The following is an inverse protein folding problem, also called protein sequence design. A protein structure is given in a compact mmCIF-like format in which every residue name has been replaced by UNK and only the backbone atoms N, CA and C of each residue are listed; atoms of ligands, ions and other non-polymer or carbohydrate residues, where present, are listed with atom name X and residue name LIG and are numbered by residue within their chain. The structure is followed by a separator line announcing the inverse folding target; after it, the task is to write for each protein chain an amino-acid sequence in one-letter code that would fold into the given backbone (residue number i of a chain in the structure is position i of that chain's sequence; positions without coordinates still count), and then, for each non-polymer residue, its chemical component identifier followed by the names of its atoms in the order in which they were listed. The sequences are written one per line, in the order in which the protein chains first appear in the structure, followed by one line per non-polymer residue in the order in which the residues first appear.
data_IF_336069730935
#
_entry.id   IF_336069730935
#
_cell.length_a   1.000
_cell.length_b   1.000
_cell.length_c   1.000
_cell.angle_alpha   90.00
_cell.angle_beta   90.00
_cell.angle_gamma   90.00
#
_symmetry.space_group_name_H-M   'P 1'
#
loop_
_entity.id
_entity.type
_entity.pdbx_description
1 polymer ?
#
# COMPACT_ATOMS: atom_id res chain seq x y z
N UNK A 1 -57.97 -10.19 -12.97
CA UNK A 1 -57.09 -10.59 -12.24
C UNK A 1 -55.23 -10.51 -12.64
N UNK A 2 -55.07 -9.96 -12.09
CA UNK A 2 -53.36 -9.37 -12.34
C UNK A 2 -52.68 -10.28 -11.68
N UNK A 3 -51.38 -11.00 -11.28
CA UNK A 3 -50.54 -11.10 -10.77
C UNK A 3 -48.81 -11.20 -11.65
N UNK A 4 -48.10 -10.81 -10.43
CA UNK A 4 -47.17 -10.09 -10.47
C UNK A 4 -45.70 -10.58 -10.79
N UNK A 5 -44.46 -9.91 -11.44
CA UNK A 5 -43.27 -10.05 -11.09
C UNK A 5 -42.00 -10.63 -11.75
N UNK A 6 -41.58 -10.20 -12.43
CA UNK A 6 -39.76 -9.74 -12.52
C UNK A 6 -38.99 -10.77 -12.07
N UNK A 7 -37.91 -11.18 -12.74
CA UNK A 7 -36.66 -11.53 -12.24
C UNK A 7 -35.75 -12.17 -13.31
N UNK A 8 -35.03 -11.13 -14.14
CA UNK A 8 -34.01 -11.31 -14.50
C UNK A 8 -33.26 -11.58 -13.57
N UNK A 9 -32.49 -13.67 -13.74
CA UNK A 9 -31.59 -13.47 -12.96
C UNK A 9 -30.06 -13.55 -14.03
N UNK A 10 -29.59 -12.57 -13.54
CA UNK A 10 -27.91 -11.82 -14.24
C UNK A 10 -27.03 -13.34 -13.43
N UNK A 11 -26.44 -13.90 -13.94
CA UNK A 11 -25.29 -14.85 -14.05
C UNK A 11 -24.07 -14.12 -12.90
N UNK A 12 -23.75 -14.02 -12.05
CA UNK A 12 -22.95 -13.62 -11.71
C UNK A 12 -21.50 -13.91 -12.18
N UNK A 13 -20.69 -12.96 -12.77
CA UNK A 13 -19.26 -13.59 -13.41
C UNK A 13 -18.48 -13.76 -12.55
N UNK A 14 -18.12 -15.03 -12.10
CA UNK A 14 -16.61 -15.31 -11.20
C UNK A 14 -15.50 -14.71 -11.87
N UNK A 15 -15.10 -13.43 -10.91
CA UNK A 15 -13.89 -12.77 -11.42
C UNK A 15 -12.84 -13.70 -11.08
N UNK A 16 -12.43 -14.89 -11.49
CA UNK A 16 -11.26 -15.66 -11.15
C UNK A 16 -9.74 -14.98 -11.51
N UNK A 17 -8.79 -15.32 -10.56
CA UNK A 17 -7.32 -14.85 -10.87
C UNK A 17 -6.74 -15.47 -11.79
N UNK A 18 -5.86 -14.84 -12.54
CA UNK A 18 -5.05 -16.30 -13.65
C UNK A 18 -3.84 -17.10 -12.59
N UNK A 19 -4.28 -18.35 -12.73
CA UNK A 19 -3.60 -19.30 -12.14
C UNK A 19 -2.33 -19.36 -13.38
N UNK A 20 -1.19 -19.60 -12.70
CA UNK A 20 0.23 -19.08 -13.76
C UNK A 20 0.79 -20.72 -13.00
N UNK A 21 0.51 -22.00 -13.80
CA UNK A 21 1.92 -22.79 -13.24
C UNK A 21 2.69 -23.24 -14.35
N UNK A 22 3.64 -22.80 -14.30
CA UNK A 22 4.33 -24.11 -15.27
C UNK A 22 6.45 -23.40 -15.68
N UNK A 23 7.33 -24.37 -15.49
CA UNK A 23 8.79 -24.27 -15.60
C UNK A 23 9.00 -24.45 -17.02
N UNK A 24 9.86 -23.25 -17.95
CA UNK A 24 11.88 -24.12 -17.64
C UNK A 24 12.18 -22.83 -18.55
N UNK A 25 13.52 -22.62 -18.53
CA UNK A 25 14.67 -22.37 -19.46
C UNK A 25 14.89 -21.05 -20.27
N UNK A 26 15.52 -20.78 -20.36
CA UNK A 26 16.32 -19.19 -20.85
C UNK A 26 16.72 -17.98 -19.78
N UNK A 27 18.40 -17.64 -19.87
CA UNK A 27 18.70 -16.42 -18.98
C UNK A 27 18.57 -15.40 -20.05
N UNK A 28 17.11 -14.46 -19.45
CA UNK A 28 16.63 -13.28 -19.84
C UNK A 28 16.76 -12.55 -18.39
N UNK A 29 17.76 -11.68 -18.13
CA UNK A 29 17.86 -11.03 -16.88
C UNK A 29 17.08 -9.98 -17.02
N UNK A 30 15.99 -9.44 -17.28
CA UNK A 30 15.35 -8.89 -16.40
C UNK A 30 14.21 -8.88 -15.44
N UNK A 31 15.34 -8.71 -14.30
CA UNK A 31 14.44 -9.67 -12.34
C UNK A 31 13.05 -9.35 -12.65
N UNK A 32 12.62 -10.90 -12.40
CA UNK A 32 11.26 -10.91 -12.32
C UNK A 32 10.78 -9.94 -10.94
N UNK A 33 9.58 -9.85 -10.90
CA UNK A 33 9.05 -8.72 -9.93
C UNK A 33 9.32 -9.64 -8.44
N UNK A 34 10.49 -9.05 -7.57
CA UNK A 34 9.91 -9.95 -6.03
C UNK A 34 8.80 -9.47 -5.52
N UNK A 35 8.10 -10.53 -5.16
CA UNK A 35 6.71 -10.62 -4.67
C UNK A 35 6.22 -11.69 -3.72
N UNK A 36 5.84 -11.11 -2.29
CA UNK A 36 5.49 -12.06 -1.23
C UNK A 36 4.08 -11.85 -0.88
N UNK A 37 3.55 -12.56 -0.61
CA UNK A 37 1.92 -12.26 0.54
C UNK A 37 1.85 -13.29 1.85
N UNK A 38 1.19 -12.42 2.58
CA UNK A 38 0.90 -12.78 4.47
C UNK A 38 -0.55 -12.71 4.33
N UNK A 39 -1.43 -13.17 5.11
CA UNK A 39 -2.56 -13.21 5.52
C UNK A 39 -2.62 -12.61 7.17
N UNK A 40 -3.36 -12.06 7.31
CA UNK A 40 -3.34 -11.22 8.76
C UNK A 40 -4.64 -11.29 9.55
N UNK A 41 -5.00 -11.27 10.59
CA UNK A 41 -6.57 -11.08 11.29
C UNK A 41 -6.13 -10.06 12.75
N UNK A 42 -7.01 -9.49 12.72
CA UNK A 42 -7.23 -8.58 12.93
C UNK A 42 -6.34 -7.44 12.85
N UNK A 43 -6.69 -5.87 13.64
CA UNK A 43 -6.68 -4.47 13.27
C UNK A 43 -4.85 -4.19 13.78
N UNK A 44 -4.69 -5.15 14.91
CA UNK A 44 -3.41 -5.13 16.03
C UNK A 44 -2.61 -5.72 14.66
N UNK A 45 -2.62 -7.04 14.37
CA UNK A 45 -1.57 -7.53 13.82
C UNK A 45 -1.31 -6.58 12.34
N UNK A 46 -2.32 -5.66 11.64
CA UNK A 46 -2.18 -4.94 10.41
C UNK A 46 -1.40 -3.07 11.05
N UNK A 47 -1.47 -3.53 12.05
CA UNK A 47 -0.60 -2.04 12.64
C UNK A 47 0.95 -2.70 13.07
N UNK A 48 0.86 -3.61 13.09
CA UNK A 48 2.53 -4.53 13.24
C UNK A 48 2.88 -4.87 12.62
N UNK A 49 2.06 -5.22 10.91
CA UNK A 49 3.12 -4.96 9.71
C UNK A 49 3.35 -3.60 9.75
N UNK A 50 2.24 -2.45 9.69
CA UNK A 50 3.01 -1.15 9.47
C UNK A 50 4.70 -0.88 10.54
N UNK A 51 4.59 -1.18 11.90
CA UNK A 51 5.56 -1.44 12.01
C UNK A 51 6.67 -1.73 11.99
N UNK A 52 6.62 -3.36 11.08
CA UNK A 52 7.67 -3.69 10.41
C UNK A 52 8.01 -3.19 9.53
N UNK A 53 7.57 -2.42 8.28
CA UNK A 53 7.40 -1.15 7.14
C UNK A 53 8.08 -0.36 7.51
N UNK A 54 8.05 0.20 9.23
CA UNK A 54 8.97 1.61 9.20
C UNK A 54 10.42 1.27 9.96
N UNK A 55 10.48 -0.20 10.18
CA UNK A 55 12.11 -0.41 10.78
C UNK A 55 12.89 -0.99 9.66
N UNK A 56 12.26 -1.29 8.28
CA UNK A 56 12.34 -2.17 7.57
C UNK A 56 12.80 -1.33 5.86
N UNK A 57 12.04 -0.32 6.23
CA UNK A 57 11.82 0.94 4.66
C UNK A 57 13.23 2.63 5.56
N UNK A 58 13.80 2.49 4.86
CA UNK A 58 14.43 4.10 5.10
C UNK A 58 14.71 4.73 4.27
N UNK A 59 14.45 6.20 4.69
CA UNK A 59 14.29 7.21 3.61
C UNK A 59 16.05 7.16 2.60
N UNK A 60 15.92 7.71 1.43
CA UNK A 60 14.52 7.90 0.73
C UNK A 60 13.81 7.01 0.46
N UNK A 61 12.42 7.02 0.72
CA UNK A 61 11.25 6.03 0.50
C UNK A 61 10.08 5.86 -0.04
N UNK A 62 9.40 4.92 -0.98
CA UNK A 62 8.10 5.68 -1.72
C UNK A 62 7.24 4.33 -1.37
N UNK A 63 6.17 4.01 -0.59
CA UNK A 63 4.98 2.91 -0.58
C UNK A 63 3.88 3.53 -0.98
N UNK A 64 3.65 2.63 -1.96
CA UNK A 64 1.73 2.54 -2.13
C UNK A 64 1.02 1.75 -1.72
N UNK A 65 0.31 2.04 -1.23
CA UNK A 65 -1.11 1.18 -0.31
C UNK A 65 -2.49 1.17 -1.37
N UNK A 66 -2.69 -0.03 -1.97
CA UNK A 66 -3.64 0.44 -3.17
C UNK A 66 -4.68 -0.99 -1.78
N UNK A 67 -6.02 -0.86 -2.67
CA UNK A 67 -7.33 -1.75 -1.61
C UNK A 67 -8.43 -1.36 -1.67
N UNK A 68 -9.53 -1.77 -1.55
CA UNK A 68 -11.14 -1.02 -1.38
C UNK A 68 -10.75 -0.32 -0.18
N UNK A 69 -12.14 0.39 0.38
CA UNK A 69 -12.25 1.55 1.39
C UNK A 69 -12.77 0.47 2.31
N UNK A 70 -11.90 0.64 3.42
CA UNK A 70 -12.07 -0.11 4.68
C UNK A 70 -10.90 -0.88 4.73
N UNK A 71 -10.19 -1.22 3.88
CA UNK A 71 -9.17 -2.45 4.28
C UNK A 71 -8.11 -2.63 5.11
N UNK A 72 -8.08 -0.68 5.77
CA UNK A 72 -7.00 -0.71 6.74
C UNK A 72 -5.86 -0.05 6.28
N UNK A 73 -5.52 0.49 5.01
CA UNK A 73 -4.67 0.99 4.27
C UNK A 73 -4.28 2.17 5.50
N UNK A 74 -5.13 2.89 6.03
CA UNK A 74 -4.39 3.76 7.34
C UNK A 74 -3.82 3.11 8.41
N UNK A 75 -4.87 2.22 8.59
CA UNK A 75 -4.62 1.04 9.91
C UNK A 75 -2.86 1.06 10.03
N UNK A 76 -2.19 0.38 8.70
CA UNK A 76 -1.17 0.06 8.60
C UNK A 76 0.12 1.54 8.69
N UNK A 77 -0.35 2.85 8.13
CA UNK A 77 0.06 4.00 8.11
C UNK A 77 0.40 4.22 9.63
N UNK A 78 -1.17 4.41 10.01
CA UNK A 78 -1.01 4.96 12.02
C UNK A 78 0.36 3.60 12.55
N UNK A 79 0.11 2.15 12.24
CA UNK A 79 1.04 1.30 12.84
C UNK A 79 2.71 1.92 12.49
N UNK A 80 2.95 2.25 10.98
CA UNK A 80 4.26 2.84 11.02
C UNK A 80 4.61 3.44 11.61
N UNK A 81 3.74 5.25 11.80
CA UNK A 81 4.02 6.38 12.65
C UNK A 81 4.30 5.99 14.08
N UNK A 82 3.54 5.09 14.77
CA UNK A 82 3.73 4.63 16.16
C UNK A 82 4.78 3.90 16.49
N UNK A 83 5.30 2.87 15.41
CA UNK A 83 6.34 2.49 15.65
C UNK A 83 7.61 3.75 15.85
N UNK A 84 7.66 4.61 14.95
CA UNK A 84 8.79 5.12 15.63
C UNK A 84 8.42 6.34 15.97
N UNK A 85 7.59 6.43 17.37
CA UNK A 85 7.11 7.06 18.58
C UNK A 85 6.13 8.10 18.39
N UNK A 86 5.45 8.38 16.94
CA UNK A 86 4.30 9.11 17.17
C UNK A 86 3.70 8.28 18.31
N UNK A 87 2.93 9.65 18.94
CA UNK A 87 2.05 9.48 19.82
C UNK A 87 0.51 10.36 19.40
N UNK A 88 0.79 10.98 18.41
CA UNK A 88 -0.59 11.64 18.18
C UNK A 88 -1.43 10.65 17.75
N UNK A 89 -2.64 11.79 16.98
CA UNK A 89 -3.67 10.89 16.21
C UNK A 89 -3.33 10.49 14.93
N UNK A 90 -3.22 9.95 14.15
CA UNK A 90 -2.96 9.20 13.03
C UNK A 90 -4.55 9.09 12.33
N UNK A 91 -4.83 9.41 11.25
CA UNK A 91 -6.46 9.64 10.75
C UNK A 91 -5.93 9.91 8.89
N UNK A 92 -6.63 8.96 8.20
CA UNK A 92 -6.36 9.58 6.71
C UNK A 92 -6.61 10.99 6.57
N UNK A 93 -5.63 11.56 5.56
CA UNK A 93 -5.73 13.33 5.21
C UNK A 93 -6.68 13.56 3.93
N UNK A 94 -7.88 12.46 4.05
CA UNK A 94 -8.44 12.40 2.61
C UNK A 94 -9.17 13.61 2.38
N UNK A 95 -9.12 15.06 2.99
CA UNK A 95 -9.79 16.21 2.70
C UNK A 95 -8.21 16.85 2.08
N UNK A 96 -7.30 17.10 2.84
CA UNK A 96 -5.96 17.49 3.05
C UNK A 96 -5.66 17.29 1.82
N UNK A 97 -5.48 15.81 1.20
CA UNK A 97 -4.70 14.82 0.78
C UNK A 97 -3.29 14.39 1.20
N UNK A 98 -2.67 15.37 2.21
CA UNK A 98 -1.49 15.14 2.83
C UNK A 98 -1.53 15.28 4.49
N UNK A 99 -0.67 14.79 4.67
CA UNK A 99 -0.54 15.09 6.56
C UNK A 99 1.09 14.58 6.92
N UNK A 100 1.99 15.53 7.02
CA UNK A 100 3.38 15.64 7.43
C UNK A 100 3.62 15.25 8.92
N UNK A 101 4.72 14.64 9.19
CA UNK A 101 5.21 14.15 10.19
C UNK A 101 6.68 14.39 10.39
N UNK A 102 7.50 15.10 11.31
CA UNK A 102 8.65 14.98 11.83
C UNK A 102 8.91 13.94 12.51
N UNK A 103 9.56 13.00 12.96
CA UNK A 103 10.39 11.94 13.56
C UNK A 103 11.48 11.71 13.72
N UNK A 104 12.21 11.96 15.02
CA UNK A 104 14.17 11.78 14.57
C UNK A 104 14.78 12.14 13.31
N UNK A 105 14.63 13.45 13.05
CA UNK A 105 15.33 14.29 12.24
C UNK A 105 14.66 13.80 10.79
N UNK A 106 13.78 12.97 10.56
CA UNK A 106 13.28 12.93 9.03
C UNK A 106 11.93 13.15 8.74
N UNK A 107 11.73 13.35 7.60
CA UNK A 107 10.43 13.44 6.98
C UNK A 107 9.33 12.49 6.82
N UNK A 108 8.10 12.17 7.28
CA UNK A 108 7.04 11.29 6.53
C UNK A 108 5.42 12.07 5.99
N UNK A 109 5.26 11.99 4.98
CA UNK A 109 4.33 12.45 4.63
C UNK A 109 3.49 11.38 4.24
N UNK A 110 2.17 11.57 4.82
CA UNK A 110 1.23 10.50 4.49
C UNK A 110 -0.14 11.05 3.44
N UNK A 111 0.28 10.40 2.54
CA UNK A 111 -0.99 10.75 1.26
C UNK A 111 -2.32 9.99 1.37
N UNK A 112 -3.40 10.44 1.27
CA UNK A 112 -4.85 9.80 1.13
C UNK A 112 -4.84 10.40 -0.52
N UNK A 113 -5.18 9.75 -1.86
CA UNK A 113 -5.47 10.91 -2.59
C UNK A 113 -7.05 9.96 -3.05
N UNK A 114 -7.71 9.42 -2.28
CA UNK A 114 -9.27 8.85 -2.60
C UNK A 114 -10.34 9.94 -3.48
N UNK A 115 -9.71 11.07 -2.62
CA UNK A 115 -10.68 12.71 -3.28
C UNK A 115 -10.24 13.37 -4.39
N UNK A 116 -8.35 13.10 -4.31
CA UNK A 116 -8.43 13.64 -5.74
C UNK A 116 -9.04 13.73 -7.21
N UNK A 117 -9.51 14.88 -7.61
CA UNK A 117 -10.09 14.33 -8.57
C UNK A 117 -9.52 14.86 -10.20
N UNK A 118 -8.35 15.56 -10.21
CA UNK A 118 -7.31 15.82 -11.35
C UNK A 118 -6.38 15.21 -10.79
N UNK A 119 -5.41 14.25 -11.47
CA UNK A 119 -3.82 13.76 -10.83
C UNK A 119 -3.14 15.22 -11.02
N UNK A 120 -3.36 16.24 -12.03
CA UNK A 120 -2.12 17.08 -12.03
C UNK A 120 -2.70 18.54 -10.80
N UNK A 121 -3.54 18.21 -9.71
CA UNK A 121 -3.58 18.81 -8.02
C UNK A 121 -2.11 18.35 -7.68
N UNK A 122 -1.50 17.14 -8.02
CA UNK A 122 -0.17 16.76 -7.45
C UNK A 122 0.54 18.09 -7.79
N UNK A 123 0.66 18.35 -8.91
CA UNK A 123 2.23 19.35 -9.08
C UNK A 123 1.61 20.62 -8.36
N UNK A 124 0.61 21.24 -7.75
CA UNK A 124 0.69 22.27 -6.99
C UNK A 124 1.28 21.68 -5.39
N UNK A 125 1.43 20.41 -4.52
CA UNK A 125 1.35 19.99 -3.77
C UNK A 125 3.24 19.67 -4.21
N UNK A 126 3.63 19.76 -5.03
CA UNK A 126 4.67 19.75 -4.99
C UNK A 126 5.80 18.58 -4.54
N UNK A 127 5.05 17.38 -4.91
CA UNK A 127 5.17 15.99 -4.53
C UNK A 127 6.72 15.47 -4.68
N UNK A 128 7.39 16.34 -6.07
CA UNK A 128 8.69 15.98 -6.53
C UNK A 128 9.91 16.82 -5.54
N UNK A 129 9.51 17.89 -4.91
CA UNK A 129 10.35 18.50 -4.02
C UNK A 129 10.21 18.16 -2.71
N UNK A 130 8.95 17.17 -1.91
CA UNK A 130 9.33 16.37 -0.70
C UNK A 130 9.91 15.11 -0.98
N UNK A 131 10.27 14.18 -2.00
CA UNK A 131 11.10 12.91 -2.10
C UNK A 131 12.54 13.92 -1.74
N UNK A 132 12.97 14.25 -0.45
CA UNK A 132 14.44 14.82 0.22
C UNK A 132 15.01 13.57 0.44
N UNK A 133 16.53 13.73 0.64
CA UNK A 133 17.04 12.02 1.03
C UNK A 133 16.72 11.25 2.56
N UNK A 134 15.99 12.25 3.58
CA UNK A 134 15.43 12.00 4.77
C UNK A 134 13.82 12.16 4.73
N UNK A 135 13.19 11.83 3.60
CA UNK A 135 12.11 11.67 3.82
C UNK A 135 11.55 10.10 3.11
N UNK A 136 10.28 10.01 3.64
CA UNK A 136 9.41 8.56 3.17
C UNK A 136 8.02 8.64 3.28
N UNK A 137 7.52 8.87 2.03
CA UNK A 137 6.23 8.85 1.48
C UNK A 137 5.26 7.49 1.63
N UNK A 138 4.29 7.85 2.43
CA UNK A 138 3.21 6.52 2.35
C UNK A 138 1.36 7.13 1.57
N UNK A 139 1.17 6.63 0.25
CA UNK A 139 0.03 6.78 -0.84
C UNK A 139 -0.49 5.80 -0.68
N UNK A 140 -1.59 6.40 -0.26
CA UNK A 140 -2.98 5.61 0.07
C UNK A 140 -3.78 6.10 -1.98
N UNK A 141 -4.15 4.92 -2.47
CA UNK A 141 -4.54 5.15 -3.27
C UNK A 141 -4.00 5.50 -4.91
N UNK A 142 -3.12 5.12 -5.34
CA UNK A 142 -1.92 5.70 -5.89
C UNK A 142 -2.45 5.81 -7.18
N UNK A 143 -3.23 4.89 -7.58
CA UNK A 143 -3.95 5.09 -8.44
C UNK A 143 -4.54 6.26 -9.00
N UNK A 144 -4.99 6.84 -8.28
CA UNK A 144 -5.65 8.56 -8.69
C UNK A 144 -4.56 9.65 -8.86
N UNK A 145 -3.29 9.06 -8.49
CA UNK A 145 -2.39 9.74 -9.11
C UNK A 145 -1.85 9.64 -10.12
N UNK A 146 -2.15 8.97 -10.63
CA UNK A 146 -1.32 7.66 -11.91
C UNK A 146 -0.82 8.73 -12.90
N UNK A 147 0.60 8.89 -13.26
CA UNK A 147 1.60 9.16 -14.36
C UNK A 147 1.64 10.62 -13.58
N UNK A 148 1.56 10.86 -12.68
CA UNK A 148 2.56 11.83 -11.80
C UNK A 148 2.96 11.74 -10.77
N UNK A 149 2.39 10.71 -9.93
CA UNK A 149 3.69 10.17 -8.86
C UNK A 149 4.88 9.67 -9.18
N UNK A 150 5.48 9.95 -8.05
CA UNK A 150 7.31 8.66 -8.60
C UNK A 150 7.11 7.37 -8.43
N UNK A 151 7.52 6.47 -9.24
CA UNK A 151 7.99 5.61 -8.46
C UNK A 151 7.81 4.95 -7.70
N UNK A 152 6.94 3.92 -7.08
CA UNK A 152 6.87 3.67 -5.54
C UNK A 152 8.60 2.42 -5.80
N UNK A 153 9.13 2.37 -4.31
CA UNK A 153 9.64 1.41 -4.34
C UNK A 153 9.40 -0.02 -3.50
N UNK A 154 8.34 0.28 -2.74
CA UNK A 154 7.51 -0.73 -2.48
C UNK A 154 5.97 -0.55 -2.47
N UNK A 155 5.30 -1.77 -3.26
CA UNK A 155 3.46 -1.53 -3.44
C UNK A 155 2.72 -2.70 -2.46
N UNK A 156 1.78 -2.07 -1.93
CA UNK A 156 1.24 -3.16 -0.99
C UNK A 156 -0.36 -2.71 -1.36
N UNK A 157 -0.88 -3.99 -1.77
CA UNK A 157 -2.18 -4.16 -2.27
C UNK A 157 -2.67 -5.01 -1.12
N UNK A 158 -3.73 -4.56 -0.31
CA UNK A 158 -4.46 -5.01 0.74
C UNK A 158 -6.20 -5.28 0.40
N UNK A 159 -6.25 -6.99 0.50
CA UNK A 159 -7.12 -7.59 0.10
C UNK A 159 -8.30 -8.03 1.06
N UNK A 160 -9.73 -8.05 0.85
CA UNK A 160 -10.48 -8.94 2.33
C UNK A 160 -9.96 -10.48 1.85
N UNK A 161 -10.10 -11.23 2.92
CA UNK A 161 -10.06 -12.66 2.83
C UNK A 161 -10.53 -13.55 4.17
N UNK A 162 -12.11 -13.51 3.50
CA UNK A 162 -12.80 -14.11 5.05
C UNK A 162 -13.34 -13.33 6.05
N UNK A 163 -12.28 -14.18 7.30
CA UNK A 163 -12.00 -13.25 8.35
C UNK A 163 -10.55 -12.52 8.85
N UNK A 164 -10.01 -12.45 7.61
CA UNK A 164 -8.48 -12.08 7.18
C UNK A 164 -8.54 -11.10 6.12
N UNK A 165 -6.93 -10.45 6.10
CA UNK A 165 -6.64 -9.31 5.63
C UNK A 165 -5.18 -10.61 4.54
N UNK A 166 -5.93 -10.08 3.34
CA UNK A 166 -4.30 -10.59 2.62
C UNK A 166 -3.84 -9.56 1.91
N UNK A 167 -2.35 -9.72 2.44
CA UNK A 167 -1.20 -7.95 1.86
C UNK A 167 -0.34 -8.83 0.86
N UNK A 168 -0.16 -8.76 -0.44
CA UNK A 168 1.00 -9.02 -0.88
C UNK A 168 1.85 -7.43 -1.18
N UNK A 169 3.06 -7.80 -0.97
CA UNK A 169 4.05 -7.17 -1.48
C UNK A 169 4.81 -7.26 -2.56
N UNK A 170 5.25 -6.08 -3.01
CA UNK A 170 6.20 -5.91 -4.64
C UNK A 170 7.24 -4.87 -4.36
N UNK A 171 8.19 -4.77 -4.68
CA UNK A 171 9.02 -4.37 -5.04
C UNK A 171 9.52 -3.69 -6.45
N UNK A 172 9.09 -2.38 -6.80
CA UNK A 172 9.39 -1.36 -7.97
C UNK A 172 10.81 -1.22 -8.19
N UNK A 173 11.63 -0.98 -7.40
CA UNK A 173 13.53 -0.73 -7.36
C UNK A 173 14.18 -1.63 -6.56
N UNK A 174 15.11 -1.09 -6.86
CA UNK A 174 16.44 -2.22 -6.11
C UNK A 174 15.99 -1.52 -4.82
N UNK A 175 15.86 -0.31 -3.80
CA UNK A 175 15.96 -0.05 -2.80
C UNK A 175 14.27 -0.98 -2.22
N UNK A 176 13.43 -1.16 -2.75
CA UNK A 176 12.42 -2.30 -2.41
C UNK A 176 13.05 -3.63 -2.28
N UNK A 177 13.54 -4.17 -3.38
CA UNK A 177 14.18 -5.48 -3.76
C UNK A 177 14.91 -5.28 -2.52
N UNK A 178 16.02 -4.88 -1.66
CA UNK A 178 16.30 -5.25 -0.74
C UNK A 178 16.15 -4.80 0.86
N UNK A 179 14.43 -4.51 0.65
CA UNK A 179 14.18 -4.15 1.90
C UNK A 179 13.16 -5.73 2.39
N UNK A 180 12.65 -6.36 0.77
CA UNK A 180 11.94 -7.14 1.01
C UNK A 180 12.38 -8.20 2.06
N UNK A 181 13.43 -9.07 1.74
CA UNK A 181 13.82 -10.38 2.68
C UNK A 181 13.63 -10.03 4.18
N UNK A 182 13.85 -8.94 4.18
CA UNK A 182 13.86 -8.53 6.17
C UNK A 182 12.74 -7.84 6.37
N UNK A 183 12.18 -7.36 5.76
CA UNK A 183 10.78 -7.10 5.66
C UNK A 183 9.86 -8.91 6.30
N UNK A 184 10.10 -9.68 5.19
CA UNK A 184 9.96 -10.78 5.00
C UNK A 184 10.25 -11.46 6.64
N UNK A 185 11.19 -11.92 6.88
CA UNK A 185 11.30 -12.62 8.30
C UNK A 185 11.03 -11.84 9.38
N UNK A 186 10.87 -10.07 9.19
CA UNK A 186 10.15 -9.14 10.37
C UNK A 186 8.41 -9.73 10.66
N UNK A 187 7.82 -10.00 9.72
CA UNK A 187 6.74 -10.44 9.56
C UNK A 187 5.93 -11.85 10.07
N UNK A 188 7.46 -13.08 9.76
CA UNK A 188 7.17 -14.12 10.46
C UNK A 188 7.03 -14.16 11.95
N UNK A 189 7.62 -12.95 12.39
CA UNK A 189 7.89 -13.00 14.57
C UNK A 189 6.26 -12.39 14.29
N UNK A 190 5.28 -11.39 14.03
CA UNK A 190 4.39 -11.02 14.60
C UNK A 190 2.88 -11.56 14.44
#
# INVERSE_FOLDING_TARGET
MPRPGTGRRSKAKSDSWPATCCRRSGPCSIGGARVFEIEIEGEQRQEAVGGCLALNCAPPFIVYLEGELGTGKTTLVRGFLRQLGYRGRVKSPTYTLLEPYELGGRSYYHFDLYRLSDPRELDYLGIEDLLAEDALLLIEWPERGAGLLPRADLRIRIGYREAARGLSFSAETERGAASLPRLKEALEKV
#
